data_IF_951655625529
#
_entry.id   IF_951655625529
#
_cell.length_a   1.000
_cell.length_b   1.000
_cell.length_c   1.000
_cell.angle_alpha   90.00
_cell.angle_beta   90.00
_cell.angle_gamma   90.00
#
_symmetry.space_group_name_H-M   'P 1'
#
loop_
_entity.id
_entity.type
_entity.pdbx_description
1 polymer ?
#
# COMPACT_ATOMS: atom_id res chain seq x y z
N UNK A 1 -21.56 40.49 -2.67
CA UNK A 1 -21.04 39.25 -3.68
C UNK A 1 -20.32 38.41 -2.89
N UNK A 2 -21.16 37.17 -2.19
CA UNK A 2 -20.52 35.87 -1.37
C UNK A 2 -20.27 34.83 -2.41
N UNK A 3 -18.67 35.24 -2.43
CA UNK A 3 -17.72 33.79 -3.13
C UNK A 3 -18.11 32.19 -2.98
N UNK A 4 -19.64 31.91 -3.44
CA UNK A 4 -19.82 30.75 -2.97
C UNK A 4 -18.78 29.39 -3.55
N UNK A 5 -17.98 29.65 -3.50
CA UNK A 5 -16.84 28.60 -4.45
C UNK A 5 -17.03 26.72 -3.34
N UNK A 6 -18.59 26.43 -4.03
CA UNK A 6 -18.16 24.71 -3.72
C UNK A 6 -17.33 24.33 -3.70
N UNK A 7 -16.62 23.48 -2.90
CA UNK A 7 -15.45 23.35 -2.88
C UNK A 7 -15.32 22.18 -3.71
N UNK A 8 -15.05 22.00 -4.67
CA UNK A 8 -14.46 20.88 -5.27
C UNK A 8 -13.91 19.87 -4.82
N UNK A 9 -14.47 18.69 -4.14
CA UNK A 9 -13.75 17.42 -3.80
C UNK A 9 -13.26 17.04 -5.01
N UNK A 10 -11.65 17.02 -4.79
CA UNK A 10 -10.51 16.12 -5.89
C UNK A 10 -10.81 15.11 -5.98
N UNK A 11 -10.89 14.37 -7.21
CA UNK A 11 -11.08 12.60 -7.20
C UNK A 11 -10.30 11.88 -6.40
N UNK A 12 -10.62 10.93 -6.21
CA UNK A 12 -10.77 9.97 -5.23
C UNK A 12 -10.27 8.96 -5.64
N UNK A 13 -8.97 7.93 -5.12
CA UNK A 13 -8.84 6.34 -5.60
C UNK A 13 -8.59 5.67 -4.06
N UNK A 14 -9.29 4.17 -4.45
CA UNK A 14 -8.48 3.32 -2.86
C UNK A 14 -7.00 2.73 -3.40
N UNK A 15 -6.59 2.44 -2.57
CA UNK A 15 -4.87 2.17 -2.37
C UNK A 15 -4.43 1.01 -1.53
N UNK A 16 -4.49 -0.07 -1.66
CA UNK A 16 -4.47 -0.95 -0.47
C UNK A 16 -2.80 -1.32 -0.41
N UNK A 17 -2.35 -1.45 0.96
CA UNK A 17 -1.37 -1.33 1.16
C UNK A 17 -1.04 -2.56 2.98
N UNK A 18 -0.03 -3.32 2.72
CA UNK A 18 0.25 -4.20 4.10
C UNK A 18 1.01 -3.26 4.56
N UNK A 19 0.36 -3.13 6.02
CA UNK A 19 1.42 -2.47 7.00
C UNK A 19 1.11 -3.04 8.99
N UNK A 20 2.29 -3.04 9.29
CA UNK A 20 1.96 -2.92 11.07
C UNK A 20 0.89 -1.83 11.44
N UNK A 21 1.19 -1.56 12.91
CA UNK A 21 0.69 -0.88 13.39
C UNK A 21 1.17 0.63 13.74
N UNK A 22 2.65 0.49 13.13
CA UNK A 22 3.40 2.08 13.39
C UNK A 22 3.44 2.34 11.81
N UNK A 23 2.32 1.92 10.53
CA UNK A 23 2.59 2.04 9.10
C UNK A 23 4.15 1.57 8.64
N UNK A 24 4.89 1.06 9.43
CA UNK A 24 6.13 0.44 8.32
C UNK A 24 5.10 -1.14 7.73
N UNK A 25 6.12 -1.17 6.42
CA UNK A 25 6.02 -2.07 5.57
C UNK A 25 6.39 -4.03 5.47
N UNK A 26 6.37 -4.47 4.89
CA UNK A 26 6.94 -5.63 5.47
C UNK A 26 8.07 -5.99 5.05
N UNK A 27 8.46 -5.07 3.98
CA UNK A 27 10.16 -5.47 3.19
C UNK A 27 10.80 -4.46 4.45
N UNK A 28 10.65 -3.59 5.12
CA UNK A 28 11.24 -2.65 6.15
C UNK A 28 11.55 -3.68 7.04
N UNK A 29 11.04 -4.66 7.90
CA UNK A 29 11.07 -5.56 8.99
C UNK A 29 11.61 -6.57 8.49
N UNK A 30 11.78 -7.10 7.25
CA UNK A 30 12.67 -8.24 6.90
C UNK A 30 11.48 -9.58 7.25
N UNK A 31 10.27 -9.51 6.96
CA UNK A 31 9.50 -10.27 7.09
C UNK A 31 10.23 -11.73 6.52
N UNK A 32 10.03 -13.29 7.39
CA UNK A 32 10.68 -14.47 6.90
C UNK A 32 9.31 -15.52 6.94
N UNK A 33 9.43 -16.29 6.02
CA UNK A 33 8.48 -17.57 5.61
C UNK A 33 9.93 -18.37 5.69
N UNK A 34 9.19 -19.91 6.59
CA UNK A 34 10.36 -20.46 6.57
C UNK A 34 11.85 -19.99 6.24
N UNK A 35 11.97 -19.51 6.83
CA UNK A 35 13.92 -18.74 6.83
C UNK A 35 14.16 -18.14 5.88
N UNK A 36 13.01 -18.14 4.49
CA UNK A 36 13.37 -17.05 3.53
C UNK A 36 12.92 -15.61 3.87
N UNK A 37 13.68 -14.37 3.51
CA UNK A 37 12.77 -13.24 3.72
C UNK A 37 11.85 -12.74 2.59
N UNK A 38 11.54 -12.04 3.08
CA UNK A 38 10.21 -11.37 1.60
C UNK A 38 10.81 -10.19 0.66
N UNK A 39 11.91 -9.84 1.16
CA UNK A 39 13.12 -9.19 0.05
C UNK A 39 13.40 -10.34 -0.92
N UNK A 40 13.75 -11.46 -0.69
CA UNK A 40 14.52 -12.00 -1.16
C UNK A 40 13.76 -12.76 -2.50
N UNK A 41 12.45 -13.37 -1.68
CA UNK A 41 11.68 -14.09 -2.21
C UNK A 41 10.44 -12.84 -2.99
N UNK A 42 10.60 -11.81 -3.07
CA UNK A 42 10.04 -11.01 -3.92
C UNK A 42 10.98 -9.73 -4.82
N UNK A 43 12.13 -10.98 -4.66
CA UNK A 43 12.91 -10.07 -5.54
C UNK A 43 13.05 -10.49 -7.37
N UNK A 44 11.94 -10.48 -7.84
CA UNK A 44 11.68 -10.86 -8.93
C UNK A 44 10.65 -10.23 -9.80
N UNK A 45 10.24 -10.80 -11.25
CA UNK A 45 9.79 -9.81 -12.11
C UNK A 45 8.04 -9.93 -11.91
N UNK A 46 7.87 -10.62 -10.72
CA UNK A 46 6.10 -10.72 -10.71
C UNK A 46 6.15 -9.03 -9.16
N UNK A 47 7.66 -9.00 -8.91
CA UNK A 47 7.20 -8.01 -7.49
C UNK A 47 7.79 -7.14 -7.61
N UNK A 48 7.90 -6.54 -9.00
CA UNK A 48 8.79 -5.03 -9.38
C UNK A 48 9.44 -4.58 -8.16
N UNK A 49 10.54 -3.65 -7.93
CA UNK A 49 10.52 -2.41 -7.35
C UNK A 49 9.98 -1.07 -8.22
N UNK A 50 9.69 -0.60 -7.50
CA UNK A 50 9.26 1.18 -7.90
C UNK A 50 9.49 1.60 -9.13
N UNK A 51 11.30 1.67 -9.26
CA UNK A 51 11.91 1.91 -10.98
C UNK A 51 11.51 0.99 -11.78
N UNK A 52 11.68 -0.56 -11.61
CA UNK A 52 11.25 -1.31 -12.79
C UNK A 52 9.81 -1.57 -13.20
N UNK A 53 8.86 -0.91 -12.16
CA UNK A 53 7.70 -0.72 -12.63
C UNK A 53 7.40 0.42 -13.25
N UNK A 54 8.07 1.30 -13.57
CA UNK A 54 7.56 2.69 -14.44
C UNK A 54 7.59 3.70 -13.67
N UNK A 55 7.55 3.79 -12.31
CA UNK A 55 7.33 5.06 -11.62
C UNK A 55 8.27 5.82 -11.27
N UNK A 56 9.99 5.62 -11.31
CA UNK A 56 10.66 6.60 -11.24
C UNK A 56 11.53 6.41 -10.06
N UNK A 57 12.26 7.56 -9.87
CA UNK A 57 12.36 8.20 -8.07
C UNK A 57 12.62 9.61 -7.77
N UNK A 58 11.71 10.15 -8.62
CA UNK A 58 11.38 11.52 -8.37
C UNK A 58 10.08 11.98 -7.24
N UNK A 59 10.04 11.35 -6.29
CA UNK A 59 8.65 10.81 -5.36
C UNK A 59 9.59 11.80 -3.93
N UNK A 60 8.14 12.40 -2.86
CA UNK A 60 8.79 12.94 -1.70
C UNK A 60 8.68 11.90 -0.35
N UNK A 61 9.22 11.98 0.54
CA UNK A 61 9.98 10.61 1.26
C UNK A 61 8.46 10.30 2.21
N UNK A 62 7.57 11.00 2.26
CA UNK A 62 6.10 10.65 2.60
C UNK A 62 5.43 9.41 1.45
N UNK A 63 5.94 9.33 0.55
CA UNK A 63 5.33 8.57 -0.73
C UNK A 63 5.51 6.51 -0.28
N UNK A 64 4.52 5.57 -0.31
CA UNK A 64 4.69 4.26 -0.52
C UNK A 64 4.18 3.76 -1.51
N UNK A 65 4.53 2.65 -1.13
CA UNK A 65 3.99 1.87 -2.15
C UNK A 65 3.10 0.71 -1.56
N UNK A 66 1.76 0.44 -2.70
CA UNK A 66 0.58 -0.15 -2.78
C UNK A 66 0.37 -0.46 -3.66
N UNK A 67 -1.05 -1.08 -3.63
CA UNK A 67 -1.69 -1.67 -4.98
C UNK A 67 -3.42 -1.00 -4.90
N UNK A 68 -3.68 -0.71 -6.29
CA UNK A 68 -5.10 -0.14 -7.18
C UNK A 68 -6.07 -1.00 -6.32
N UNK A 69 -5.99 -2.72 -5.98
CA UNK A 69 -6.96 -3.19 -5.61
C UNK A 69 -6.70 -4.34 -4.27
N UNK A 70 -7.23 -4.53 -3.98
CA UNK A 70 -7.21 -5.81 -2.94
C UNK A 70 -6.78 -6.92 -3.07
N UNK A 71 -7.77 -7.50 -4.69
CA UNK A 71 -7.66 -9.40 -4.88
C UNK A 71 -5.86 -9.12 -5.66
N UNK A 72 -5.33 -7.49 -6.31
CA UNK A 72 -4.54 -7.38 -6.60
C UNK A 72 -2.93 -7.77 -5.50
N UNK A 73 -3.46 -7.02 -4.20
CA UNK A 73 -2.38 -7.09 -2.84
C UNK A 73 -2.56 -8.77 -2.41
N UNK A 74 -3.90 -9.32 -2.54
CA UNK A 74 -3.66 -11.08 -1.89
C UNK A 74 -2.45 -11.48 -3.25
N UNK A 75 -2.56 -11.14 -4.30
CA UNK A 75 -1.92 -12.04 -5.28
C UNK A 75 -0.24 -11.99 -4.63
N UNK A 76 -0.17 -10.47 -4.89
CA UNK A 76 1.41 -9.94 -4.68
C UNK A 76 1.76 -10.50 -3.19
N UNK A 77 1.04 -10.74 -2.36
CA UNK A 77 1.46 -11.55 -1.14
C UNK A 77 0.79 -12.96 -0.58
N UNK A 78 0.46 -13.71 -1.83
CA UNK A 78 0.14 -15.04 -1.67
C UNK A 78 1.45 -16.27 -1.08
N UNK A 79 0.63 -17.06 0.19
CA UNK A 79 1.18 -17.92 0.75
C UNK A 79 2.24 -16.84 1.86
N UNK A 80 2.15 -15.60 2.01
CA UNK A 80 2.22 -14.95 3.51
C UNK A 80 1.44 -14.60 4.29
N UNK A 81 0.00 -14.84 4.25
CA UNK A 81 -0.95 -14.28 5.23
C UNK A 81 -0.40 -14.15 6.57
N UNK A 82 -0.17 -15.76 6.64
CA UNK A 82 0.04 -16.41 8.34
C UNK A 82 1.18 -15.53 8.83
N UNK A 83 2.21 -15.49 8.34
CA UNK A 83 3.71 -14.92 8.55
C UNK A 83 3.89 -13.46 8.74
N UNK A 84 2.52 -12.60 8.26
CA UNK A 84 2.56 -11.59 8.07
C UNK A 84 1.79 -10.88 9.41
N UNK A 85 0.28 -11.74 9.35
CA UNK A 85 -0.41 -12.01 10.66
C UNK A 85 0.54 -11.71 12.07
N UNK A 86 0.97 -13.51 12.06
CA UNK A 86 1.92 -13.63 13.04
C UNK A 86 2.85 -12.11 13.78
N UNK A 87 2.88 -11.63 12.55
CA UNK A 87 4.65 -11.06 13.00
C UNK A 87 3.29 -8.91 12.91
N UNK A 88 1.99 -9.14 13.50
CA UNK A 88 1.02 -8.27 13.26
C UNK A 88 1.09 -7.49 12.13
N UNK A 89 1.00 -7.76 11.19
CA UNK A 89 1.02 -6.75 9.80
C UNK A 89 -0.84 -6.48 9.72
N UNK A 90 -1.17 -5.91 9.08
CA UNK A 90 -2.62 -6.05 8.46
C UNK A 90 -2.93 -4.94 7.17
N UNK A 91 -3.95 -5.51 5.93
CA UNK A 91 -4.09 -4.78 4.79
C UNK A 91 -4.91 -3.25 5.53
N UNK A 92 -4.59 -2.20 5.20
CA UNK A 92 -4.89 -1.45 5.00
C UNK A 92 -5.17 -0.34 3.95
N UNK A 93 -6.58 0.13 3.57
CA UNK A 93 -6.95 0.84 2.32
C UNK A 93 -6.86 2.48 3.37
N UNK A 94 -6.26 2.80 1.89
CA UNK A 94 -6.36 4.06 1.76
C UNK A 94 -7.08 4.86 0.23
N UNK A 95 -7.82 6.35 0.98
CA UNK A 95 -8.54 7.19 -0.10
C UNK A 95 -7.50 8.29 -0.26
N UNK A 96 -7.02 8.25 -1.75
CA UNK A 96 -5.77 9.02 -1.92
C UNK A 96 -6.64 10.28 -3.16
N UNK A 97 -6.17 10.92 -3.02
CA UNK A 97 -6.52 12.18 -4.33
C UNK A 97 -5.71 11.44 -5.40
N UNK A 98 -6.49 11.80 -6.50
CA UNK A 98 -5.79 10.75 -8.05
C UNK A 98 -4.44 11.48 -8.19
N UNK A 99 -4.18 12.85 -8.08
CA UNK A 99 -2.94 13.57 -8.33
C UNK A 99 -1.59 13.17 -7.58
N UNK A 100 -1.84 12.68 -6.00
CA UNK A 100 -1.01 12.07 -5.28
C UNK A 100 -0.61 10.66 -5.66
N UNK A 101 -1.12 10.27 -6.29
CA UNK A 101 -0.82 8.63 -6.72
C UNK A 101 -0.07 8.72 -8.19
N UNK A 102 0.89 7.80 -7.82
CA UNK A 102 2.02 7.51 -8.78
C UNK A 102 1.51 6.25 -9.75
N UNK A 103 1.25 5.82 -10.83
CA UNK A 103 0.82 4.78 -11.11
C UNK A 103 2.27 4.13 -12.03
N UNK A 104 2.76 2.44 -11.90
CA UNK A 104 3.58 1.58 -12.46
C UNK A 104 2.67 0.73 -12.93
N UNK A 105 3.00 -0.19 -13.53
CA UNK A 105 2.60 -1.24 -14.21
C UNK A 105 1.50 -1.89 -13.32
N UNK A 106 2.08 -2.46 -12.37
CA UNK A 106 1.39 -3.52 -11.45
C UNK A 106 1.22 -2.85 -10.09
N UNK A 107 2.53 -1.88 -9.36
CA UNK A 107 1.70 -1.17 -8.17
C UNK A 107 1.31 0.30 -8.33
N UNK A 108 1.21 0.51 -7.40
CA UNK A 108 1.11 2.12 -6.92
C UNK A 108 1.93 3.03 -6.45
N UNK A 109 2.46 4.33 -6.30
CA UNK A 109 3.17 4.68 -4.84
C UNK A 109 2.10 6.14 -4.61
N UNK A 110 1.90 6.62 -3.44
CA UNK A 110 1.05 7.69 -2.90
C UNK A 110 1.89 8.25 -1.99
N UNK A 111 0.91 9.12 -1.62
CA UNK A 111 1.55 10.00 -0.48
C UNK A 111 0.90 9.87 0.82
N UNK A 112 1.39 9.02 1.58
CA UNK A 112 0.68 8.47 2.60
C UNK A 112 0.37 9.79 3.93
N UNK A 113 1.50 10.55 4.06
CA UNK A 113 1.08 12.20 4.95
C UNK A 113 -0.09 12.56 4.85
N UNK A 114 -0.27 12.73 3.69
CA UNK A 114 -1.54 13.51 2.92
C UNK A 114 -3.24 12.78 2.46
N UNK A 115 -3.26 11.32 3.26
CA UNK A 115 -3.84 10.31 3.18
C UNK A 115 -4.63 9.97 4.48
N UNK A 116 -6.07 9.24 4.45
CA UNK A 116 -6.46 8.80 5.60
C UNK A 116 -6.94 7.34 5.53
N UNK A 117 -6.34 6.98 5.99
CA UNK A 117 -6.67 5.01 6.39
C UNK A 117 -8.42 5.18 6.69
N UNK A 118 -8.74 4.58 5.51
CA UNK A 118 -10.38 3.79 5.68
C UNK A 118 -10.19 2.78 6.74
N UNK A 119 -10.14 3.01 8.31
CA UNK A 119 -10.65 1.74 9.33
C UNK A 119 -11.56 1.50 9.18
N UNK A 120 -11.46 -0.39 9.24
CA UNK A 120 -13.30 -0.70 9.86
C UNK A 120 -13.02 -0.46 11.63
N UNK A 121 -13.96 -0.68 11.99
CA UNK A 121 -14.09 0.02 13.73
C UNK A 121 -13.74 -1.50 14.50
N UNK A 122 -13.21 -2.83 13.67
CA UNK A 122 -12.87 -3.92 14.49
C UNK A 122 -11.50 -4.64 13.58
N UNK A 123 -10.28 -4.68 14.77
CA UNK A 123 -9.35 -5.17 14.50
C UNK A 123 -9.19 -6.59 13.41
N UNK A 124 -10.15 -7.54 13.67
CA UNK A 124 -10.35 -8.59 12.84
C UNK A 124 -11.11 -8.92 12.14
N UNK A 125 -11.52 -7.55 11.41
CA UNK A 125 -11.80 -6.93 9.57
C UNK A 125 -11.15 -7.19 8.78
N UNK A 126 -9.72 -6.67 9.63
CA UNK A 126 -8.32 -5.97 8.43
C UNK A 126 -7.47 -7.21 8.19
N UNK A 127 -7.96 -8.76 8.36
CA UNK A 127 -7.24 -9.70 8.25
C UNK A 127 -7.92 -10.41 6.69
N UNK A 128 -6.93 -10.19 5.56
CA UNK A 128 -7.76 -10.58 4.68
C UNK A 128 -7.06 -10.83 3.94
N UNK A 129 -6.11 -11.72 3.90
CA UNK A 129 -5.30 -12.75 3.24
C UNK A 129 -5.78 -13.87 2.59
#
# INVERSE_FOLDING_TARGET
MSDNRKRRTLPRCTVYRVENEYGVGPYKESVRLRGTRINDAHADDAHPGPYTDGIGWDFEASYVCGLPTLPALRTWFAGWGAALDHRGFRVVAYRVPKCRVLHGKVQVMFDRGRCKPLWSKSPSEARVW
#
